data_IF_476648386528
#
_entry.id   IF_476648386528
#
_cell.length_a   1.000
_cell.length_b   1.000
_cell.length_c   1.000
_cell.angle_alpha   90.00
_cell.angle_beta   90.00
_cell.angle_gamma   90.00
#
_symmetry.space_group_name_H-M   'P 1'
#
loop_
_entity.id
_entity.type
_entity.pdbx_description
1 polymer ?
#
# COMPACT_ATOMS: atom_id res chain seq x y z
N UNK A 1 -9.18 -12.49 -15.37
CA UNK A 1 -9.52 -11.84 -14.13
C UNK A 1 -8.82 -12.95 -13.53
N UNK A 2 -7.61 -12.64 -12.04
CA UNK A 2 -7.08 -13.91 -11.90
C UNK A 2 -7.54 -14.06 -10.38
N UNK A 3 -7.56 -15.34 -9.88
CA UNK A 3 -7.86 -16.51 -9.04
C UNK A 3 -8.28 -15.63 -7.62
N UNK A 4 -6.91 -15.37 -7.49
CA UNK A 4 -6.75 -14.66 -5.76
C UNK A 4 -8.11 -13.74 -5.64
N UNK A 5 -8.42 -12.87 -6.93
CA UNK A 5 -9.83 -12.21 -6.25
C UNK A 5 -10.72 -12.27 -5.80
N UNK A 6 -10.91 -13.48 -5.62
CA UNK A 6 -12.15 -14.58 -5.26
C UNK A 6 -11.60 -14.68 -3.75
N UNK A 7 -10.39 -14.44 -3.19
CA UNK A 7 -10.29 -15.14 -1.37
C UNK A 7 -11.04 -13.64 -0.65
N UNK A 8 -11.13 -14.29 0.65
CA UNK A 8 -11.22 -13.28 1.43
C UNK A 8 -10.17 -12.73 2.62
N UNK A 9 -10.05 -11.59 2.85
CA UNK A 9 -10.80 -10.16 2.87
C UNK A 9 -11.24 -10.10 1.43
N UNK A 10 -12.20 -9.54 0.74
CA UNK A 10 -12.63 -9.65 -0.83
C UNK A 10 -11.69 -7.97 -0.46
N UNK A 11 -12.05 -6.85 -0.03
CA UNK A 11 -11.27 -6.00 -0.36
C UNK A 11 -9.72 -5.76 -0.78
N UNK A 12 -9.19 -6.58 -0.27
CA UNK A 12 -7.76 -6.93 0.42
C UNK A 12 -7.32 -7.47 -1.22
N UNK A 13 -7.85 -8.63 -1.38
CA UNK A 13 -7.17 -9.35 -2.63
C UNK A 13 -7.59 -8.70 -3.51
N UNK A 14 -8.73 -8.19 -3.93
CA UNK A 14 -9.32 -7.01 -5.02
C UNK A 14 -8.58 -6.31 -5.46
N UNK A 15 -7.88 -5.54 -3.95
CA UNK A 15 -6.78 -4.41 -4.34
C UNK A 15 -5.04 -5.15 -4.59
N UNK A 16 -5.27 -5.91 -4.15
CA UNK A 16 -3.84 -6.89 -4.38
C UNK A 16 -3.75 -6.87 -5.91
N UNK A 17 -5.07 -7.73 -6.32
CA UNK A 17 -4.89 -8.05 -7.46
C UNK A 17 -4.98 -6.88 -8.82
N UNK A 18 -5.58 -5.82 -8.55
CA UNK A 18 -5.31 -4.81 -9.14
C UNK A 18 -4.00 -4.02 -9.19
N UNK A 19 -3.07 -4.12 -8.34
CA UNK A 19 -2.44 -3.79 -7.72
C UNK A 19 -0.98 -4.69 -8.16
N UNK A 20 -1.23 -5.85 -8.76
CA UNK A 20 -0.09 -6.65 -9.36
C UNK A 20 -0.46 -6.17 -10.46
N UNK A 21 -1.16 -5.75 -11.40
CA UNK A 21 -1.32 -5.28 -12.72
C UNK A 21 -0.43 -3.76 -13.01
N UNK A 22 -0.08 -3.03 -11.90
CA UNK A 22 0.70 -2.22 -12.11
C UNK A 22 2.17 -2.34 -11.50
N UNK A 23 3.16 -1.96 -13.24
CA UNK A 23 4.63 -2.25 -12.97
C UNK A 23 4.87 -1.12 -11.75
N UNK A 24 5.64 -1.60 -10.95
CA UNK A 24 6.50 -0.64 -9.28
C UNK A 24 7.35 -1.32 -8.54
N UNK A 25 8.58 -1.64 -10.00
CA UNK A 25 9.94 -1.80 -9.67
C UNK A 25 10.76 -0.89 -9.08
N UNK A 26 11.32 -1.08 -7.70
CA UNK A 26 11.97 0.02 -6.58
C UNK A 26 12.44 1.20 -7.91
N UNK A 27 12.35 2.59 -7.52
CA UNK A 27 12.87 3.68 -8.72
C UNK A 27 12.01 3.84 -9.94
N UNK A 28 11.18 3.39 -10.10
CA UNK A 28 9.96 3.53 -10.98
C UNK A 28 8.65 3.26 -10.41
N UNK A 29 8.35 4.71 -9.87
CA UNK A 29 6.84 4.90 -9.26
C UNK A 29 6.08 5.45 -9.68
N UNK A 30 6.24 6.42 -10.78
CA UNK A 30 5.17 7.34 -11.68
C UNK A 30 3.60 6.27 -12.02
N UNK A 31 3.81 5.10 -12.37
CA UNK A 31 2.83 4.09 -12.53
C UNK A 31 1.77 4.07 -11.54
N UNK A 32 2.79 3.39 -10.37
CA UNK A 32 1.80 2.90 -9.30
C UNK A 32 1.10 4.38 -8.45
N UNK A 33 1.92 5.60 -8.44
CA UNK A 33 1.48 6.91 -8.07
C UNK A 33 0.41 7.34 -8.60
N UNK A 34 0.14 7.37 -10.31
CA UNK A 34 -0.76 7.55 -11.07
C UNK A 34 -2.33 6.54 -10.77
N UNK A 35 -1.71 5.10 -10.41
CA UNK A 35 -2.75 4.30 -9.75
C UNK A 35 -3.73 4.43 -8.57
N UNK A 36 -2.47 4.79 -7.68
CA UNK A 36 -3.48 5.50 -6.33
C UNK A 36 -4.13 6.67 -6.33
N UNK A 37 -3.67 7.14 -7.05
CA UNK A 37 -4.34 9.09 -7.31
C UNK A 37 -5.68 8.61 -7.86
N UNK A 38 -5.71 7.74 -9.29
CA UNK A 38 -6.87 7.41 -10.01
C UNK A 38 -8.25 6.42 -8.77
N UNK A 39 -7.52 5.32 -7.90
CA UNK A 39 -8.14 4.81 -7.44
C UNK A 39 -8.39 5.74 -6.14
N UNK A 40 -8.00 6.78 -5.50
CA UNK A 40 -8.58 7.91 -4.35
C UNK A 40 -9.91 8.62 -4.98
N UNK A 41 -9.59 9.24 -6.44
CA UNK A 41 -10.75 9.50 -7.16
C UNK A 41 -11.93 8.95 -7.22
N UNK A 42 -11.49 7.49 -7.23
CA UNK A 42 -12.64 6.49 -7.78
C UNK A 42 -13.33 6.05 -6.56
N UNK A 43 -12.91 6.17 -5.45
CA UNK A 43 -13.63 5.86 -4.44
C UNK A 43 -13.68 7.10 -3.78
N UNK A 44 -13.73 8.63 -3.93
CA UNK A 44 -13.98 9.56 -3.29
C UNK A 44 -13.40 10.26 -1.99
N UNK A 45 -12.12 9.73 -2.59
CA UNK A 45 -11.22 10.05 -1.33
C UNK A 45 -9.77 11.07 -1.61
N UNK A 46 -9.57 11.91 -0.89
CA UNK A 46 -8.88 12.94 -1.19
C UNK A 46 -7.01 12.27 -1.13
N UNK A 47 -6.70 12.58 -2.07
CA UNK A 47 -5.06 11.79 -2.54
C UNK A 47 -4.53 12.79 -3.16
N UNK A 48 -2.63 13.16 -2.79
CA UNK A 48 -1.87 13.73 -3.55
C UNK A 48 -0.86 13.21 -3.65
N UNK A 49 0.45 13.44 -4.18
CA UNK A 49 2.01 12.96 -3.88
C UNK A 49 2.43 14.45 -3.40
N UNK A 50 3.20 14.10 -1.94
CA UNK A 50 4.20 14.85 -1.62
C UNK A 50 5.20 15.14 -2.07
N UNK A 51 6.14 16.15 -1.67
CA UNK A 51 7.59 16.81 -2.11
C UNK A 51 8.15 15.84 -2.25
N UNK A 52 8.39 14.96 -1.45
CA UNK A 52 9.03 13.57 -1.50
C UNK A 52 8.96 12.56 -2.60
N UNK A 53 7.66 12.51 -2.95
CA UNK A 53 6.97 11.11 -3.64
C UNK A 53 6.32 10.60 -3.32
N UNK A 54 5.99 10.80 -1.94
CA UNK A 54 5.38 9.52 -1.39
C UNK A 54 3.36 10.29 -1.68
N UNK A 55 2.75 8.87 -1.71
CA UNK A 55 1.16 8.96 -1.92
C UNK A 55 0.54 9.28 -0.52
N UNK A 56 -0.03 10.17 0.17
CA UNK A 56 -1.05 10.43 1.14
C UNK A 56 -2.50 10.59 0.55
N UNK A 57 -3.24 9.54 1.07
CA UNK A 57 -4.17 9.55 1.51
C UNK A 57 -5.16 10.23 2.34
N UNK A 58 -6.28 10.81 2.60
CA UNK A 58 -7.07 11.65 3.29
C UNK A 58 -8.57 10.70 3.67
N UNK A 59 -9.01 10.43 4.52
CA UNK A 59 -10.51 10.03 4.39
C UNK A 59 -10.88 10.24 5.62
N UNK A 60 -11.84 11.20 5.82
CA UNK A 60 -12.70 12.07 6.53
C UNK A 60 -13.29 11.33 7.82
N UNK A 61 -13.79 11.79 8.66
CA UNK A 61 -14.21 10.74 10.00
C UNK A 61 -15.82 10.22 9.74
N UNK A 62 -15.87 9.20 9.63
CA UNK A 62 -17.42 8.86 10.03
C UNK A 62 -18.11 9.98 10.88
N UNK A 63 -19.62 10.77 10.60
CA UNK A 63 -20.18 11.42 11.26
C UNK A 63 -20.43 10.91 12.79
N UNK A 64 -20.30 11.62 13.69
CA UNK A 64 -19.96 11.57 14.97
C UNK A 64 -18.69 10.79 15.74
N UNK A 65 -17.88 10.50 14.92
CA UNK A 65 -16.63 10.10 15.14
C UNK A 65 -15.41 11.09 14.92
N UNK A 66 -15.90 12.84 14.76
CA UNK A 66 -14.76 13.23 14.29
C UNK A 66 -13.31 13.81 15.26
N UNK A 67 -14.05 13.45 17.13
CA UNK A 67 -13.27 13.64 17.61
C UNK A 67 -12.29 12.41 18.15
N UNK A 68 -12.23 11.30 17.61
CA UNK A 68 -11.32 10.38 17.43
C UNK A 68 -9.80 11.07 17.19
N UNK A 69 -9.09 10.04 17.47
CA UNK A 69 -7.83 10.28 17.11
C UNK A 69 -7.52 9.88 15.51
N UNK A 70 -6.80 10.58 14.88
CA UNK A 70 -6.43 10.37 13.99
C UNK A 70 -5.33 9.01 13.57
N UNK A 71 -5.32 8.47 12.70
CA UNK A 71 -5.17 6.92 12.63
C UNK A 71 -4.18 6.97 11.01
N UNK A 72 -2.79 7.45 11.31
CA UNK A 72 -1.75 6.78 9.43
C UNK A 72 -2.05 5.16 9.71
N UNK A 73 -2.15 4.83 8.30
CA UNK A 73 -1.42 3.43 8.02
C UNK A 73 -0.35 3.68 6.87
N UNK A 74 0.64 3.17 7.34
CA UNK A 74 1.86 3.43 6.23
C UNK A 74 2.30 2.17 5.94
N UNK A 75 2.72 2.00 4.64
CA UNK A 75 3.14 0.89 3.60
C UNK A 75 4.06 1.72 2.92
N UNK A 76 4.79 0.63 1.85
CA UNK A 76 5.58 1.12 0.57
C UNK A 76 4.83 0.60 -0.28
N UNK A 77 4.97 1.28 -1.58
CA UNK A 77 4.32 1.26 -2.98
C UNK A 77 5.50 0.24 -3.93
N UNK A 78 6.83 0.50 -3.72
CA UNK A 78 7.83 -0.39 -4.57
C UNK A 78 7.89 -1.57 -4.15
N UNK A 79 8.57 -2.36 -4.93
CA UNK A 79 9.11 -4.01 -4.62
C UNK A 79 10.18 -4.35 -5.26
N UNK A 80 10.92 -5.31 -4.77
CA UNK A 80 12.10 -5.43 -5.25
C UNK A 80 11.89 -6.37 -6.69
N UNK A 81 12.39 -6.20 -7.56
CA UNK A 81 12.19 -6.93 -8.82
C UNK A 81 13.55 -7.61 -9.29
N UNK A 82 12.65 -8.77 -8.90
CA UNK A 82 13.94 -10.47 -8.86
C UNK A 82 12.65 -11.44 -9.70
N UNK A 83 13.64 -12.02 -10.15
CA UNK A 83 13.00 -13.09 -11.36
C UNK A 83 13.60 -14.62 -11.46
N UNK A 84 13.22 -15.59 -11.94
CA UNK A 84 14.33 -16.75 -11.90
C UNK A 84 15.01 -16.18 -13.31
N UNK A 85 16.48 -17.30 -13.79
CA UNK A 85 17.14 -16.90 -14.74
C UNK A 85 16.58 -17.18 -16.23
N UNK A 86 15.30 -17.84 -16.22
CA UNK A 86 14.89 -18.27 -17.38
C UNK A 86 13.72 -17.32 -17.59
N UNK A 87 13.46 -16.19 -16.64
CA UNK A 87 11.92 -15.55 -17.31
C UNK A 87 12.18 -14.32 -17.67
N UNK A 88 11.50 -13.93 -19.15
CA UNK A 88 11.41 -12.85 -19.86
C UNK A 88 10.40 -11.58 -19.17
N UNK A 89 10.36 -11.92 -17.68
CA UNK A 89 9.55 -10.87 -17.39
C UNK A 89 10.31 -9.22 -17.28
N UNK A 90 9.37 -8.28 -17.60
CA UNK A 90 10.77 -6.95 -17.70
C UNK A 90 9.50 -6.06 -16.61
N UNK A 91 10.13 -5.77 -15.25
CA UNK A 91 9.42 -5.02 -14.26
C UNK A 91 9.18 -4.15 -14.55
N UNK A 92 9.13 -3.08 -15.44
CA UNK A 92 8.89 -1.93 -15.62
C UNK A 92 7.58 -1.83 -16.86
N UNK A 93 7.29 -3.05 -17.39
CA UNK A 93 6.32 -3.08 -18.41
C UNK A 93 5.29 -4.02 -17.89
N UNK A 94 5.49 -5.35 -17.55
CA UNK A 94 4.40 -6.34 -17.55
C UNK A 94 4.09 -6.44 -16.12
N UNK A 95 3.04 -7.28 -16.01
CA UNK A 95 1.94 -6.89 -14.59
C UNK A 95 2.90 -8.81 -13.99
N UNK A 96 2.38 -8.54 -12.68
CA UNK A 96 2.68 -9.86 -11.67
C UNK A 96 1.98 -10.93 -12.23
N UNK A 97 1.93 -11.97 -12.87
CA UNK A 97 1.44 -13.20 -12.75
C UNK A 97 1.13 -13.88 -11.87
N UNK A 98 -0.06 -14.16 -11.15
CA UNK A 98 -0.39 -14.64 -9.79
C UNK A 98 -0.96 -16.39 -9.98
N UNK A 99 -1.05 -17.05 -8.48
CA UNK A 99 -1.60 -18.32 -8.99
C UNK A 99 -1.93 -18.56 -7.21
N UNK A 100 -2.78 -19.55 -7.29
CA UNK A 100 -2.84 -20.39 -6.07
C UNK A 100 -2.49 -21.71 -5.94
N UNK A 101 -2.10 -21.88 -4.58
CA UNK A 101 -1.37 -23.73 -4.88
C UNK A 101 -1.07 -23.66 -3.37
N UNK A 102 -1.32 -25.03 -3.00
CA UNK A 102 -1.28 -25.49 -1.66
C UNK A 102 -2.07 -24.67 -0.62
N UNK A 103 -3.31 -23.43 -0.76
CA UNK A 103 -3.76 -22.34 -0.14
C UNK A 103 -2.23 -21.48 0.08
N UNK A 104 -1.52 -21.11 -0.76
CA UNK A 104 -0.79 -19.77 -0.70
C UNK A 104 -1.00 -19.18 -1.76
N UNK A 105 -0.67 -17.72 -2.12
CA UNK A 105 -0.69 -17.44 -3.35
C UNK A 105 1.19 -17.07 -3.62
N UNK A 106 1.12 -17.10 -4.79
CA UNK A 106 2.62 -17.25 -5.71
C UNK A 106 2.51 -16.28 -6.75
N UNK A 107 3.78 -15.96 -7.03
CA UNK A 107 4.02 -15.16 -8.64
C UNK A 107 4.80 -16.09 -9.54
N UNK A 108 4.38 -16.03 -11.10
CA UNK A 108 4.79 -16.89 -11.36
C UNK A 108 6.39 -16.54 -11.99
N UNK A 109 7.70 -17.14 -11.41
CA UNK A 109 8.95 -17.03 -11.52
C UNK A 109 9.33 -15.86 -11.51
N UNK A 110 8.95 -14.56 -10.61
CA UNK A 110 9.39 -13.08 -10.45
C UNK A 110 8.79 -13.26 -8.83
N UNK A 111 9.59 -11.97 -8.77
CA UNK A 111 8.74 -11.69 -7.01
C UNK A 111 7.58 -11.31 -6.63
N UNK A 112 6.90 -11.87 -5.80
CA UNK A 112 5.65 -11.56 -5.78
C UNK A 112 5.03 -9.75 -5.54
N UNK A 113 5.62 -9.30 -5.08
CA UNK A 113 5.65 -7.98 -4.02
C UNK A 113 4.18 -7.84 -3.06
N UNK A 114 4.11 -8.74 -2.55
CA UNK A 114 3.44 -8.62 -1.15
C UNK A 114 3.49 -7.65 -0.06
N UNK A 115 5.26 -8.09 0.10
CA UNK A 115 6.06 -7.15 0.51
C UNK A 115 6.41 -5.59 -0.47
N UNK A 116 5.55 -4.50 -0.52
CA UNK A 116 4.58 -4.10 1.05
C UNK A 116 3.16 -3.74 -0.08
N UNK A 117 2.86 -4.99 -1.05
CA UNK A 117 1.53 -4.62 -2.12
C UNK A 117 0.68 -5.05 -1.30
N UNK A 118 1.00 -5.88 -0.62
CA UNK A 118 -0.02 -6.10 0.84
C UNK A 118 -0.66 -5.27 1.95
N UNK A 119 0.13 -4.30 2.47
CA UNK A 119 0.37 -3.20 3.65
C UNK A 119 -0.62 -2.06 2.45
N UNK A 120 -0.18 -2.02 1.12
CA UNK A 120 -0.92 -1.04 0.06
C UNK A 120 -2.78 -1.50 -0.18
N UNK A 121 -2.98 -2.36 -0.68
CA UNK A 121 -3.73 -3.08 -0.33
C UNK A 121 -5.14 -3.13 0.50
N UNK A 122 -4.60 -3.26 1.75
CA UNK A 122 -5.17 -2.50 3.13
C UNK A 122 -5.28 -1.77 3.16
N UNK A 123 -4.47 -0.56 2.84
CA UNK A 123 -5.09 0.89 2.44
C UNK A 123 -5.79 1.15 2.06
N UNK A 124 -5.76 0.76 0.92
CA UNK A 124 -6.96 0.90 -0.65
C UNK A 124 -8.15 0.56 0.15
N UNK A 125 -8.27 -1.05 0.66
CA UNK A 125 -9.54 -1.91 1.27
C UNK A 125 -10.18 -0.69 1.76
N UNK A 126 -9.09 -0.06 3.44
CA UNK A 126 -9.76 0.62 4.17
C UNK A 126 -10.45 1.86 3.85
N UNK A 127 -9.79 2.51 2.74
CA UNK A 127 -10.29 3.45 1.95
C UNK A 127 -11.39 3.57 1.25
N UNK A 128 -11.53 2.34 0.56
CA UNK A 128 -12.78 2.88 -0.02
C UNK A 128 -14.24 1.68 0.40
N UNK A 129 -13.93 1.42 1.76
CA UNK A 129 -15.09 0.42 2.86
C UNK A 129 -15.74 1.73 3.30
N UNK A 130 -16.93 1.66 2.90
CA UNK A 130 -18.07 2.98 3.38
C UNK A 130 -18.56 1.83 4.51
N UNK A 131 -18.62 0.99 5.19
CA UNK A 131 -19.47 0.33 5.95
C UNK A 131 -18.42 0.38 7.53
N UNK A 132 -16.98 1.21 7.58
CA UNK A 132 -16.36 1.03 8.55
C UNK A 132 -16.56 2.44 9.48
N UNK A 133 -16.43 2.38 10.76
CA UNK A 133 -16.89 3.95 11.72
C UNK A 133 -15.57 4.44 12.08
N UNK A 134 -15.22 5.20 11.76
CA UNK A 134 -13.54 5.37 12.09
C UNK A 134 -13.52 7.02 12.81
N UNK A 135 -12.80 7.36 12.89
CA UNK A 135 -12.06 8.66 13.01
C UNK A 135 -11.60 9.15 11.84
N UNK A 136 -10.54 10.43 11.76
CA UNK A 136 -9.56 10.61 10.48
C UNK A 136 -8.77 9.91 10.29
N UNK A 137 -8.59 9.24 9.17
CA UNK A 137 -7.50 8.15 8.26
C UNK A 137 -7.05 8.88 7.25
N UNK A 138 -5.82 8.44 7.21
CA UNK A 138 -4.34 9.21 6.38
C UNK A 138 -4.31 7.71 6.38
N UNK A 139 -3.62 7.85 4.84
CA UNK A 139 -2.86 6.65 3.97
C UNK A 139 -1.71 6.88 3.84
N UNK A 140 -0.77 6.85 4.72
CA UNK A 140 1.02 7.01 3.86
C UNK A 140 1.60 5.92 3.10
N UNK A 141 1.82 5.85 1.86
CA UNK A 141 2.47 5.08 0.70
C UNK A 141 3.48 5.82 0.04
N UNK A 142 4.37 5.22 0.78
CA UNK A 142 6.03 5.91 0.95
C UNK A 142 6.85 4.94 -0.24
N UNK A 143 7.55 5.81 -1.00
CA UNK A 143 8.80 5.73 -2.28
C UNK A 143 9.57 4.77 -1.54
N UNK A 144 10.18 3.85 -2.68
CA UNK A 144 12.01 3.03 -2.71
C UNK A 144 12.25 2.97 -1.31
N UNK A 145 11.91 2.09 -0.40
CA UNK A 145 11.85 1.79 0.64
C UNK A 145 13.07 0.79 0.46
N UNK A 146 12.64 0.06 -0.33
CA UNK A 146 13.74 -1.13 -0.98
C UNK A 146 14.79 -0.48 -1.17
N UNK A 147 15.33 0.29 -1.14
CA UNK A 147 17.08 1.03 -1.39
C UNK A 147 17.22 2.03 -0.41
N UNK A 148 16.44 2.51 0.56
CA UNK A 148 16.79 3.51 1.73
C UNK A 148 16.14 3.92 1.96
N UNK A 149 14.46 3.77 2.01
CA UNK A 149 13.25 4.19 2.78
C UNK A 149 13.50 5.99 2.30
N UNK A 150 13.84 6.62 1.28
CA UNK A 150 13.73 7.63 0.74
C UNK A 150 12.73 8.34 1.11
N UNK A 151 11.57 7.45 0.36
CA UNK A 151 10.19 8.52 1.01
C UNK A 151 10.59 9.11 2.76
N UNK A 152 9.87 7.90 3.06
CA UNK A 152 9.77 8.14 4.60
C UNK A 152 11.06 8.53 5.61
N UNK A 153 12.57 9.22 4.65
CA UNK A 153 13.44 10.11 5.02
C UNK A 153 13.36 11.35 4.78
N UNK A 154 12.55 11.58 3.39
CA UNK A 154 12.07 13.09 3.22
C UNK A 154 10.53 13.63 3.12
N UNK A 155 10.47 12.97 4.23
CA UNK A 155 8.79 13.26 4.65
C UNK A 155 9.13 14.13 4.98
N UNK A 156 8.10 15.74 4.49
CA UNK A 156 7.92 16.80 5.03
C UNK A 156 7.59 16.79 6.21
N UNK A 157 7.83 17.47 7.31
CA UNK A 157 7.60 17.62 9.06
C UNK A 157 5.79 18.34 8.65
N UNK A 158 5.16 17.98 9.18
CA UNK A 158 3.89 18.44 9.54
C UNK A 158 2.42 18.23 8.18
N UNK A 159 3.39 16.83 7.10
CA UNK A 159 2.35 16.14 6.21
C UNK A 159 1.51 15.93 6.91
N UNK A 160 1.68 15.09 8.01
CA UNK A 160 0.54 13.69 8.42
C UNK A 160 -0.15 14.64 9.88
N UNK A 161 -1.36 14.17 9.70
CA UNK A 161 -2.01 14.62 10.91
C UNK A 161 -2.45 14.05 12.05
N UNK A 162 -2.40 12.89 11.64
CA UNK A 162 -2.77 11.76 12.43
C UNK A 162 -1.82 11.28 13.75
N UNK A 163 -2.31 11.15 14.70
CA UNK A 163 -2.28 11.05 16.02
C UNK A 163 -1.32 9.78 15.94
N UNK A 164 -1.43 8.51 15.71
CA UNK A 164 -1.32 7.10 15.86
C UNK A 164 -0.92 6.42 14.40
N UNK A 165 0.49 6.20 14.08
CA UNK A 165 1.13 5.57 12.79
C UNK A 165 1.08 3.82 13.11
N UNK A 166 0.23 3.33 12.36
CA UNK A 166 0.29 2.14 12.11
C UNK A 166 1.00 1.48 10.73
N UNK A 167 2.28 0.95 11.24
CA UNK A 167 3.13 0.58 9.85
C UNK A 167 2.60 -0.86 9.67
N UNK A 168 2.47 -1.07 8.31
CA UNK A 168 1.70 -2.61 7.77
C UNK A 168 2.75 -3.14 7.02
N UNK A 169 4.06 -3.15 7.67
CA UNK A 169 5.56 -3.56 6.96
C UNK A 169 6.29 -4.36 8.36
N UNK A 170 5.44 -5.90 8.41
CA UNK A 170 6.05 -6.84 9.48
C UNK A 170 6.47 -7.79 8.77
N UNK A 171 7.72 -8.22 9.35
CA UNK A 171 8.49 -9.71 9.26
C UNK A 171 7.74 -10.63 9.76
N UNK A 172 7.36 -10.64 11.10
CA UNK A 172 6.54 -11.70 11.63
C UNK A 172 4.57 -11.67 11.87
N UNK A 173 4.77 -13.11 11.55
CA UNK A 173 2.99 -12.89 11.77
C UNK A 173 2.84 -13.08 12.78
N UNK A 174 1.36 -12.21 13.15
CA UNK A 174 0.74 -12.25 14.19
C UNK A 174 1.55 -11.68 15.61
N UNK A 175 2.64 -10.75 15.42
CA UNK A 175 3.70 -9.94 16.13
C UNK A 175 3.30 -8.62 16.21
N UNK A 176 2.71 -8.02 17.00
CA UNK A 176 2.58 -6.31 16.84
C UNK A 176 4.04 -6.13 17.68
N UNK A 177 5.08 -5.12 17.00
CA UNK A 177 5.70 -4.37 17.79
C UNK A 177 5.82 -2.57 18.08
N UNK A 178 6.17 -1.98 19.43
CA UNK A 178 5.73 -1.01 19.57
C UNK A 178 7.23 -0.41 19.49
N UNK A 179 7.43 0.63 18.81
CA UNK A 179 8.18 1.39 18.62
C UNK A 179 8.17 2.20 19.22
N UNK A 180 8.14 2.95 20.28
CA UNK A 180 8.42 3.99 21.05
C UNK A 180 7.26 5.67 20.59
N UNK A 181 8.07 6.48 21.08
CA UNK A 181 6.98 8.00 20.55
C UNK A 181 8.16 8.64 19.42
N UNK A 182 7.53 8.45 18.37
CA UNK A 182 7.76 9.85 17.38
C UNK A 182 7.64 10.82 17.78
N UNK A 183 8.50 12.04 18.10
CA UNK A 183 8.37 13.17 18.22
C UNK A 183 8.13 13.97 17.24
N UNK A 184 7.03 14.20 16.29
CA UNK A 184 7.18 15.04 14.89
C UNK A 184 7.24 16.27 15.62
#
# INVERSE_FOLDING_TARGET
MSEIRNLKPELLWRNFDDLTQIPRPTGHMEKVQAFLLDFAKKVGVEAFVDPAGNVVMRKSATPGYENRKGVILQAHMDMVPQKSPDSNHNFETDPIETHITDGWVYANNTTLGADNGAGVAAIMGVMEDKTLKHGPIEGLITRDEETGMFGANDLPTGELQGDILLNLDSETWGKFVKIGRAHV
#
